data_IF_353660512602
#
_entry.id   IF_353660512602
#
_cell.length_a   1.000
_cell.length_b   1.000
_cell.length_c   1.000
_cell.angle_alpha   90.00
_cell.angle_beta   90.00
_cell.angle_gamma   90.00
#
_symmetry.space_group_name_H-M   'P 1'
#
loop_
_entity.id
_entity.type
_entity.pdbx_description
1 polymer ?
#
# COMPACT_ATOMS: atom_id res chain seq x y z
N UNK A 1 46.36 -1.08 13.31
CA UNK A 1 45.01 -1.88 12.91
C UNK A 1 44.31 -1.57 13.53
N UNK A 2 43.25 -1.14 13.02
CA UNK A 2 41.72 -0.38 13.63
C UNK A 2 41.08 -1.80 13.90
N UNK A 3 40.30 -1.79 14.99
CA UNK A 3 39.36 -3.22 14.53
C UNK A 3 38.35 -2.48 14.03
N UNK A 4 37.73 -3.93 13.00
CA UNK A 4 36.58 -3.47 12.55
C UNK A 4 35.75 -3.50 13.29
N UNK A 5 34.52 -2.38 13.58
CA UNK A 5 33.18 -2.25 14.73
C UNK A 5 32.68 -3.41 14.09
N UNK A 6 32.49 -4.69 14.60
CA UNK A 6 31.45 -5.63 14.47
C UNK A 6 30.11 -4.99 14.80
N UNK A 7 29.15 -4.08 14.31
CA UNK A 7 28.12 -3.91 14.49
C UNK A 7 26.86 -4.62 13.48
N UNK A 8 26.31 -5.25 13.77
CA UNK A 8 25.09 -6.18 12.93
C UNK A 8 24.42 -5.01 12.64
N UNK A 9 24.00 -5.25 11.58
CA UNK A 9 22.48 -3.87 11.49
C UNK A 9 21.78 -4.64 10.82
N UNK A 10 20.26 -4.63 11.30
CA UNK A 10 19.16 -5.16 10.90
C UNK A 10 17.65 -3.57 10.43
N UNK A 11 17.67 -3.89 9.65
CA UNK A 11 16.46 -2.88 8.13
C UNK A 11 15.36 -4.08 7.70
N UNK A 12 14.47 -3.33 7.72
CA UNK A 12 13.30 -3.70 7.19
C UNK A 12 12.46 -2.45 6.70
N UNK A 13 12.21 -2.21 5.03
CA UNK A 13 11.53 -0.91 5.03
C UNK A 13 10.45 -1.49 4.07
N UNK A 14 9.24 -0.64 4.48
CA UNK A 14 8.00 -0.45 3.84
C UNK A 14 7.27 0.56 3.85
N UNK A 15 6.34 0.89 2.71
CA UNK A 15 5.63 1.98 2.81
C UNK A 15 4.76 2.08 3.99
N UNK A 16 4.41 3.09 4.40
CA UNK A 16 3.95 3.51 5.84
C UNK A 16 2.22 3.68 5.08
N UNK A 17 2.01 3.61 3.68
CA UNK A 17 0.55 3.86 3.54
C UNK A 17 0.69 2.67 2.48
N UNK A 18 -0.21 1.77 1.95
CA UNK A 18 -0.25 0.48 1.16
C UNK A 18 -1.88 0.46 1.16
N UNK A 19 -1.82 0.10 -0.82
CA UNK A 19 -3.29 0.02 -1.22
C UNK A 19 -3.98 -1.34 -1.29
N UNK A 20 -5.26 -1.42 -0.62
CA UNK A 20 -5.54 -2.54 -0.81
C UNK A 20 -5.62 -3.13 -2.01
N UNK A 21 -5.48 -4.37 -1.75
CA UNK A 21 -5.56 -5.14 -3.18
C UNK A 21 -4.58 -5.23 -4.10
N UNK A 22 -3.55 -4.58 -4.05
CA UNK A 22 -2.77 -4.41 -4.82
C UNK A 22 -1.48 -4.74 -4.30
N UNK A 23 -0.47 -5.41 -5.48
CA UNK A 23 0.95 -5.66 -4.90
C UNK A 23 1.26 -4.51 -4.21
N UNK A 24 2.48 -4.52 -2.98
CA UNK A 24 3.18 -3.68 -2.58
C UNK A 24 4.84 -4.55 -2.21
N UNK A 25 6.02 -3.74 -2.42
CA UNK A 25 7.03 -4.22 -2.09
C UNK A 25 7.74 -4.03 -0.28
N UNK A 26 8.12 -5.08 0.08
CA UNK A 26 9.12 -4.87 1.45
C UNK A 26 10.23 -5.15 0.99
N UNK A 27 11.57 -4.90 1.61
CA UNK A 27 12.79 -5.05 1.64
C UNK A 27 13.08 -5.21 3.02
N UNK A 28 14.67 -6.46 3.45
CA UNK A 28 15.28 -6.58 4.39
C UNK A 28 16.29 -6.47 4.03
N UNK A 29 16.97 -6.33 4.92
CA UNK A 29 18.51 -6.28 5.11
C UNK A 29 19.46 -6.55 6.35
N UNK A 30 20.18 -7.51 6.34
CA UNK A 30 20.80 -8.02 7.63
C UNK A 30 22.11 -7.79 7.48
N UNK A 31 23.12 -7.29 7.76
CA UNK A 31 24.40 -6.95 7.98
C UNK A 31 25.58 -7.09 9.02
N UNK A 32 26.40 -7.95 8.65
CA UNK A 32 27.33 -8.51 9.52
C UNK A 32 26.48 -9.63 10.91
N UNK A 33 25.62 -10.06 10.98
CA UNK A 33 25.13 -12.00 11.41
C UNK A 33 26.37 -11.89 12.34
N UNK A 34 26.25 -12.02 13.80
CA UNK A 34 27.07 -12.74 14.30
C UNK A 34 26.92 -14.09 14.64
N UNK A 35 25.49 -14.61 14.09
CA UNK A 35 25.34 -16.02 14.13
C UNK A 35 24.10 -15.88 12.89
N UNK A 36 23.67 -17.30 12.79
CA UNK A 36 22.91 -17.83 12.13
C UNK A 36 21.69 -17.08 12.63
N UNK A 37 20.65 -16.26 11.73
CA UNK A 37 19.88 -16.07 12.22
C UNK A 37 17.91 -16.01 11.56
N UNK A 38 16.97 -16.57 11.97
CA UNK A 38 15.78 -16.92 11.41
C UNK A 38 14.59 -15.09 11.25
N UNK A 39 14.94 -14.49 10.45
CA UNK A 39 13.88 -13.63 9.85
C UNK A 39 12.50 -13.85 9.59
N UNK A 40 11.84 -13.23 10.35
CA UNK A 40 10.36 -13.27 10.06
C UNK A 40 9.64 -12.45 10.28
N UNK A 41 9.03 -11.84 9.04
CA UNK A 41 8.30 -10.66 8.96
C UNK A 41 6.23 -10.91 8.40
N UNK A 42 5.71 -10.34 9.63
CA UNK A 42 4.20 -10.66 8.91
C UNK A 42 3.50 -9.15 9.01
N UNK A 43 2.44 -9.64 8.55
CA UNK A 43 1.56 -8.29 8.25
C UNK A 43 0.25 -8.79 9.07
N UNK A 44 -0.20 -8.12 9.77
CA UNK A 44 -1.12 -8.44 10.66
C UNK A 44 -2.27 -7.56 10.94
N UNK A 45 -3.28 -8.10 10.36
CA UNK A 45 -4.89 -7.28 10.28
C UNK A 45 -5.75 -7.62 11.14
N UNK A 46 -6.88 -6.72 11.42
CA UNK A 46 -7.91 -7.50 12.56
C UNK A 46 -8.39 -8.30 11.96
N UNK A 47 -8.83 -8.79 10.56
CA UNK A 47 -9.11 -10.59 10.15
C UNK A 47 -8.10 -11.48 10.05
N UNK A 48 -6.61 -11.42 10.63
CA UNK A 48 -5.59 -12.52 10.51
C UNK A 48 -4.65 -11.41 10.28
N UNK A 49 -3.54 -12.72 10.01
CA UNK A 49 -2.03 -12.19 10.16
C UNK A 49 -1.64 -13.28 8.81
N UNK A 50 -0.96 -12.78 7.73
CA UNK A 50 -0.12 -13.07 6.78
C UNK A 50 1.36 -12.87 6.99
N UNK A 51 2.25 -14.21 6.68
CA UNK A 51 3.80 -14.29 6.34
C UNK A 51 3.60 -13.43 5.10
N UNK A 52 4.56 -12.38 5.25
CA UNK A 52 5.36 -11.50 4.51
C UNK A 52 6.12 -11.83 4.06
N UNK A 53 7.68 -12.32 5.22
CA UNK A 53 8.81 -12.57 4.10
C UNK A 53 9.57 -14.08 5.40
N UNK A 54 9.77 -15.02 5.44
CA UNK A 54 10.45 -16.29 6.32
C UNK A 54 11.47 -16.85 5.70
N UNK A 55 13.02 -16.26 5.80
CA UNK A 55 14.40 -16.33 5.78
C UNK A 55 15.02 -17.06 6.94
N UNK A 56 16.26 -17.85 6.98
CA UNK A 56 17.41 -18.30 7.27
C UNK A 56 18.44 -17.65 7.11
N UNK A 57 19.35 -16.87 7.12
CA UNK A 57 20.35 -16.03 7.35
C UNK A 57 21.32 -16.57 7.84
N UNK A 58 22.72 -16.41 7.19
CA UNK A 58 23.89 -16.86 7.79
C UNK A 58 24.92 -15.47 7.17
N UNK A 59 24.74 -14.93 6.21
CA UNK A 59 25.42 -14.06 5.69
C UNK A 59 24.75 -12.42 5.59
N UNK A 60 25.13 -12.07 5.48
CA UNK A 60 25.34 -9.92 4.64
C UNK A 60 23.79 -11.08 3.20
N UNK A 61 22.58 -9.93 3.89
CA UNK A 61 21.41 -10.65 3.41
C UNK A 61 20.82 -9.09 2.45
N UNK A 62 20.26 -9.08 1.81
CA UNK A 62 19.52 -8.14 1.20
C UNK A 62 18.43 -8.95 -0.02
N UNK A 63 17.32 -8.44 0.49
CA UNK A 63 16.23 -9.07 -0.32
C UNK A 63 14.79 -8.35 -0.42
N UNK A 64 14.26 -8.03 -1.95
CA UNK A 64 12.77 -7.41 -1.55
C UNK A 64 11.91 -8.16 -1.99
N UNK A 65 10.77 -8.34 -1.45
CA UNK A 65 9.74 -9.63 -1.47
C UNK A 65 8.31 -8.24 -2.16
N UNK A 66 7.43 -8.98 -2.96
CA UNK A 66 6.49 -7.87 -3.13
C UNK A 66 5.60 -9.23 -2.85
N UNK A 67 4.13 -8.58 -1.92
CA UNK A 67 3.07 -9.12 -1.36
C UNK A 67 2.13 -8.68 -1.48
N UNK A 68 0.65 -9.31 -1.46
CA UNK A 68 -0.48 -8.63 -2.05
C UNK A 68 -0.86 -8.28 -0.61
N UNK A 69 -1.29 -6.73 -0.80
CA UNK A 69 -2.52 -6.34 0.40
C UNK A 69 -4.07 -7.00 0.12
N UNK A 70 -4.09 -6.97 1.97
CA UNK A 70 -5.15 -7.61 1.90
C UNK A 70 -6.46 -6.48 1.01
N UNK A 71 -7.47 -6.45 0.50
CA UNK A 71 -8.54 -5.74 0.28
C UNK A 71 -9.47 -5.13 1.31
N UNK A 72 -9.09 -4.04 1.64
CA UNK A 72 -10.32 -3.22 2.57
C UNK A 72 -11.41 -2.81 1.72
N UNK A 73 -12.26 -2.10 2.55
CA UNK A 73 -13.48 -1.39 2.34
C UNK A 73 -13.04 -0.03 2.43
N UNK A 74 -12.81 0.18 3.74
CA UNK A 74 -12.45 1.52 4.48
C UNK A 74 -10.84 1.55 4.48
N UNK A 75 -10.32 2.88 5.05
CA UNK A 75 -9.16 2.72 5.80
C UNK A 75 -8.89 1.84 7.06
N UNK A 76 -7.54 1.17 7.17
CA UNK A 76 -7.66 0.38 8.41
C UNK A 76 -6.18 0.39 8.61
N UNK A 77 -5.85 0.51 9.98
CA UNK A 77 -4.48 0.42 10.56
C UNK A 77 -4.40 -1.37 10.41
N UNK A 78 -3.14 -1.48 10.41
CA UNK A 78 -2.47 -2.55 10.34
C UNK A 78 -0.99 -2.50 10.90
N UNK A 79 -0.31 -3.81 11.47
CA UNK A 79 1.25 -3.46 11.98
C UNK A 79 1.71 -4.50 10.98
N UNK A 80 3.25 -3.85 10.70
CA UNK A 80 4.25 -4.61 10.72
C UNK A 80 4.80 -5.14 11.65
N UNK A 81 5.14 -6.99 11.69
CA UNK A 81 5.63 -7.44 12.90
C UNK A 81 6.86 -7.76 12.56
N UNK A 82 8.13 -7.62 12.64
CA UNK A 82 9.55 -8.19 12.19
C UNK A 82 9.82 -8.66 13.57
N UNK A 83 10.43 -10.39 13.20
CA UNK A 83 11.10 -11.49 14.52
C UNK A 83 12.35 -11.25 13.75
N UNK A 84 13.36 -10.82 14.64
CA UNK A 84 15.00 -12.26 14.10
C UNK A 84 15.10 -12.60 15.14
N UNK A 85 15.23 -13.83 15.42
CA UNK A 85 15.51 -14.82 16.10
C UNK A 85 16.97 -15.91 16.03
N UNK A 86 17.89 -15.35 16.60
CA UNK A 86 18.74 -16.12 16.86
C UNK A 86 19.18 -17.46 17.98
N UNK A 87 20.42 -17.74 18.56
CA UNK A 87 20.56 -19.07 19.37
C UNK A 87 20.57 -18.12 20.93
N UNK A 88 21.34 -17.05 20.24
CA UNK A 88 21.49 -16.13 21.68
C UNK A 88 20.60 -14.74 21.66
N UNK A 89 19.75 -14.55 20.82
CA UNK A 89 18.79 -13.57 21.00
C UNK A 89 17.35 -13.60 20.29
N UNK A 90 16.49 -13.02 21.19
CA UNK A 90 15.26 -12.35 20.56
C UNK A 90 15.03 -11.09 20.27
N UNK A 91 15.26 -10.60 19.21
CA UNK A 91 14.33 -9.00 18.39
C UNK A 91 13.46 -9.09 17.73
N UNK A 92 11.91 -8.17 18.44
CA UNK A 92 11.04 -8.21 17.73
C UNK A 92 10.84 -6.62 17.53
N UNK A 93 10.27 -5.98 16.67
CA UNK A 93 9.60 -4.88 16.06
C UNK A 93 8.70 -4.87 15.39
N UNK A 94 7.57 -4.02 16.89
CA UNK A 94 6.23 -3.75 15.83
C UNK A 94 5.75 -2.59 14.69
N UNK A 95 5.79 -1.88 14.05
CA UNK A 95 5.68 -0.51 13.50
C UNK A 95 3.72 -0.75 12.42
N UNK A 96 3.38 0.73 12.65
CA UNK A 96 1.81 0.84 12.20
C UNK A 96 2.21 1.55 10.63
N UNK A 97 1.28 0.42 10.00
CA UNK A 97 0.91 0.89 8.40
C UNK A 97 -0.70 1.45 8.37
N UNK A 98 -0.81 1.87 7.26
CA UNK A 98 -2.39 2.47 6.65
C UNK A 98 -2.69 2.04 5.72
N UNK A 99 -3.66 0.98 5.78
CA UNK A 99 -3.91 0.54 4.37
C UNK A 99 -5.50 1.23 3.70
N UNK A 100 -5.66 1.60 2.77
CA UNK A 100 -6.46 2.61 2.28
C UNK A 100 -7.44 1.45 1.02
N UNK A 101 -8.68 1.69 0.42
CA UNK A 101 -9.09 1.31 -0.69
C UNK A 101 -8.15 1.70 -1.83
N UNK A 102 -8.45 1.60 -2.95
CA UNK A 102 -7.52 1.84 -3.89
C UNK A 102 -8.48 3.45 -4.50
N UNK A 103 -7.47 4.04 -4.64
CA UNK A 103 -8.21 5.50 -5.23
C UNK A 103 -8.30 5.82 -6.70
N UNK A 104 -9.52 6.09 -7.19
CA UNK A 104 -10.13 6.50 -8.38
C UNK A 104 -10.31 7.93 -8.71
N UNK A 105 -10.01 8.35 -9.90
CA UNK A 105 -10.03 9.67 -10.18
C UNK A 105 -11.22 9.76 -11.28
N UNK A 106 -12.09 10.49 -11.79
CA UNK A 106 -13.31 10.48 -12.85
C UNK A 106 -13.31 11.59 -13.33
N UNK A 107 -13.09 12.00 -14.51
CA UNK A 107 -13.16 12.73 -15.24
C UNK A 107 -14.29 12.98 -16.41
N UNK A 108 -15.26 13.63 -16.38
CA UNK A 108 -16.37 14.02 -17.16
C UNK A 108 -15.71 14.87 -18.21
N UNK A 109 -15.79 14.79 -19.41
CA UNK A 109 -15.78 15.81 -20.55
C UNK A 109 -16.95 15.75 -21.33
N UNK A 110 -18.09 17.09 -21.50
CA UNK A 110 -18.67 17.34 -22.52
C UNK A 110 -18.17 17.71 -23.77
N UNK A 111 -18.79 17.47 -24.69
CA UNK A 111 -18.81 17.78 -26.20
C UNK A 111 -18.50 19.91 -26.72
N UNK A 112 -19.34 20.14 -25.58
CA UNK A 112 -19.25 22.00 -25.55
C UNK A 112 -19.11 22.40 -24.03
N UNK A 113 -18.54 23.11 -23.48
CA UNK A 113 -18.72 24.10 -22.28
C UNK A 113 -19.92 24.74 -22.03
N UNK A 114 -20.66 25.40 -23.15
CA UNK A 114 -22.10 25.63 -23.08
C UNK A 114 -23.34 25.27 -23.93
N UNK A 115 -24.41 25.34 -23.76
CA UNK A 115 -25.03 25.09 -24.11
C UNK A 115 -26.68 25.98 -24.62
N UNK A 116 -26.89 25.62 -25.51
CA UNK A 116 -28.31 26.79 -25.67
C UNK A 116 -29.56 25.80 -25.54
N UNK A 117 -30.94 26.22 -24.97
CA UNK A 117 -31.96 25.53 -24.58
C UNK A 117 -31.96 24.19 -26.03
N UNK A 118 -32.34 23.49 -25.49
CA UNK A 118 -33.33 22.41 -26.64
C UNK A 118 -31.71 21.71 -27.21
N UNK A 119 -30.58 21.81 -26.93
CA UNK A 119 -29.61 21.42 -27.55
C UNK A 119 -28.98 20.14 -26.66
N UNK A 120 -29.11 18.64 -26.88
CA UNK A 120 -28.46 17.55 -26.23
C UNK A 120 -27.40 17.52 -26.44
N UNK A 121 -26.84 17.28 -24.46
CA UNK A 121 -25.49 17.04 -23.88
C UNK A 121 -24.62 15.89 -24.06
N UNK A 122 -23.60 15.83 -25.26
CA UNK A 122 -22.84 14.60 -25.44
C UNK A 122 -21.43 14.86 -23.85
N UNK A 123 -21.50 13.22 -23.39
CA UNK A 123 -20.29 13.61 -22.37
C UNK A 123 -19.71 12.58 -22.37
N UNK A 124 -18.18 12.37 -22.17
CA UNK A 124 -17.52 11.14 -21.52
C UNK A 124 -17.12 11.26 -20.55
N UNK A 125 -17.37 9.93 -19.80
CA UNK A 125 -16.68 9.54 -18.24
C UNK A 125 -15.92 8.72 -18.34
N UNK A 126 -14.61 9.00 -17.62
CA UNK A 126 -13.26 8.11 -17.88
C UNK A 126 -13.16 7.86 -16.26
N UNK A 127 -12.63 7.18 -16.10
CA UNK A 127 -11.89 6.34 -14.92
C UNK A 127 -10.64 6.28 -14.98
N UNK A 128 -9.95 6.53 -13.67
CA UNK A 128 -8.55 6.36 -13.84
C UNK A 128 -8.28 5.92 -12.35
N UNK A 129 -6.85 4.86 -12.31
CA UNK A 129 -6.37 4.66 -11.30
C UNK A 129 -5.30 5.37 -10.64
N UNK A 130 -4.85 5.30 -9.07
CA UNK A 130 -3.71 6.49 -9.40
C UNK A 130 -2.99 6.41 -10.09
N UNK A 131 -2.29 5.56 -11.00
CA UNK A 131 -1.37 5.67 -12.15
C UNK A 131 -1.41 6.14 -13.29
N UNK A 132 -2.67 6.67 -13.26
CA UNK A 132 -3.55 7.57 -14.44
C UNK A 132 -3.93 6.69 -15.93
N UNK A 133 -3.88 4.95 -15.20
CA UNK A 133 -4.02 4.51 -15.85
C UNK A 133 -5.88 3.95 -16.23
N UNK A 134 -6.48 3.88 -17.90
CA UNK A 134 -7.97 3.64 -17.52
C UNK A 134 -8.71 2.41 -16.42
N UNK A 135 -9.74 2.30 -16.12
CA UNK A 135 -9.86 1.35 -15.08
C UNK A 135 -11.32 0.89 -15.53
N UNK A 136 -12.09 -0.02 -16.10
CA UNK A 136 -13.38 -0.49 -15.81
C UNK A 136 -13.84 -0.33 -14.87
N UNK A 137 -15.08 0.32 -14.64
CA UNK A 137 -15.50 0.79 -13.12
C UNK A 137 -17.21 1.50 -13.91
N UNK A 138 -17.80 0.62 -12.76
CA UNK A 138 -19.85 1.56 -12.61
C UNK A 138 -19.24 3.20 -12.16
N UNK A 139 -19.78 3.94 -12.65
CA UNK A 139 -19.84 5.27 -12.13
C UNK A 139 -21.14 5.77 -12.17
N UNK A 140 -21.94 6.52 -10.54
CA UNK A 140 -23.02 6.50 -10.74
C UNK A 140 -22.77 8.63 -11.04
N UNK A 141 -23.85 9.19 -11.84
CA UNK A 141 -23.57 10.58 -12.15
C UNK A 141 -25.20 11.11 -12.27
N UNK A 142 -25.27 12.36 -12.00
CA UNK A 142 -26.59 13.17 -12.26
C UNK A 142 -26.40 13.91 -12.51
N UNK A 143 -27.23 15.05 -13.52
CA UNK A 143 -27.18 16.02 -13.88
C UNK A 143 -28.26 17.05 -13.11
N UNK A 144 -27.52 17.71 -11.78
CA UNK A 144 -28.26 18.96 -11.60
C UNK A 144 -29.01 20.26 -12.40
N UNK A 145 -29.76 20.52 -12.22
CA UNK A 145 -30.14 21.90 -12.67
C UNK A 145 -30.14 23.38 -11.42
N UNK A 146 -29.75 24.33 -12.12
CA UNK A 146 -29.29 25.23 -11.42
C UNK A 146 -30.29 25.88 -10.52
N UNK A 147 -31.86 25.73 -10.68
CA UNK A 147 -32.89 26.34 -10.19
C UNK A 147 -33.15 25.00 -9.17
N UNK A 148 -32.76 24.47 -8.29
CA UNK A 148 -32.61 23.66 -7.67
C UNK A 148 -31.77 24.54 -5.99
N UNK A 149 -31.23 24.82 -6.77
CA UNK A 149 -30.32 26.10 -5.41
C UNK A 149 -30.92 27.10 -4.30
N UNK A 150 -32.41 27.75 -4.95
CA UNK A 150 -33.12 28.87 -4.58
C UNK A 150 -34.31 28.71 -3.85
N UNK A 151 -34.18 27.71 -3.25
CA UNK A 151 -35.20 26.88 -2.00
C UNK A 151 -34.57 27.55 -0.38
N UNK A 152 -34.42 27.92 -0.06
CA UNK A 152 -34.11 28.42 1.85
C UNK A 152 -34.70 30.00 2.00
#
# INVERSE_FOLDING_TARGET
HVPFSTYSIYAVTVSSRLTGGKQETLCAQIHGPTEPVSLTVLLEVNSGTTIVLAEAVKQDFYRCVDFQVPTVRSRLVANINVTVQGESALMSKKTKVVIEPPGFMHIIQTDKPIYKPGQTVQFRIVSLDANFIPVARVVGFYLSSPISCDTV
#
